data_IF_544535832730
#
_entry.id   IF_544535832730
#
_cell.length_a   1.000
_cell.length_b   1.000
_cell.length_c   1.000
_cell.angle_alpha   90.00
_cell.angle_beta   90.00
_cell.angle_gamma   90.00
#
_symmetry.space_group_name_H-M   'P 1'
#
loop_
_entity.id
_entity.type
_entity.pdbx_description
1 polymer ?
#
# COMPACT_ATOMS: atom_id res chain seq x y z
N UNK A 1 7.44 -34.46 -23.19
CA UNK A 1 8.42 -34.13 -24.07
C UNK A 1 7.45 -33.23 -25.37
N UNK A 2 6.56 -33.98 -26.00
CA UNK A 2 5.82 -33.08 -26.75
C UNK A 2 5.14 -32.30 -26.21
N UNK A 3 4.69 -31.91 -25.19
CA UNK A 3 4.11 -31.03 -24.52
C UNK A 3 4.74 -29.64 -23.49
N UNK A 4 6.40 -30.27 -23.63
CA UNK A 4 7.03 -28.64 -23.29
C UNK A 4 7.27 -28.27 -24.80
N UNK A 5 7.73 -29.11 -25.87
CA UNK A 5 7.94 -28.25 -26.91
C UNK A 5 6.75 -27.02 -27.72
N UNK A 6 5.72 -27.67 -27.27
CA UNK A 6 4.18 -27.01 -27.27
C UNK A 6 4.23 -25.75 -26.36
N UNK A 7 4.62 -25.71 -25.27
CA UNK A 7 4.80 -24.44 -24.37
C UNK A 7 5.83 -23.89 -24.19
N UNK A 8 7.04 -24.40 -25.10
CA UNK A 8 8.02 -23.63 -25.57
C UNK A 8 7.47 -22.74 -26.41
N UNK A 9 7.30 -23.18 -27.74
CA UNK A 9 6.37 -22.41 -28.84
C UNK A 9 5.75 -21.36 -28.66
N UNK A 10 4.73 -21.93 -27.85
CA UNK A 10 3.61 -20.59 -27.75
C UNK A 10 4.22 -19.34 -26.58
N UNK A 11 5.71 -19.81 -25.91
CA UNK A 11 6.05 -18.40 -25.37
C UNK A 11 6.76 -18.15 -26.33
N UNK A 12 7.61 -18.56 -27.42
CA UNK A 12 8.64 -17.77 -27.77
C UNK A 12 7.31 -16.92 -28.92
N UNK A 13 5.98 -17.62 -29.40
CA UNK A 13 4.97 -16.48 -30.48
C UNK A 13 4.41 -15.57 -29.63
N UNK A 14 3.78 -15.93 -27.92
CA UNK A 14 3.24 -15.23 -26.75
C UNK A 14 3.78 -15.06 -25.97
N UNK A 15 5.18 -14.33 -25.50
CA UNK A 15 5.35 -13.80 -24.57
C UNK A 15 4.88 -13.34 -23.26
N UNK A 16 4.08 -12.51 -23.60
CA UNK A 16 3.18 -11.38 -22.78
C UNK A 16 2.07 -12.14 -22.26
N UNK A 17 1.44 -13.35 -22.37
CA UNK A 17 0.62 -13.95 -22.10
C UNK A 17 0.79 -14.65 -20.92
N UNK A 18 0.67 -14.46 -19.76
CA UNK A 18 0.82 -14.51 -18.31
C UNK A 18 -0.10 -15.95 -18.03
N UNK A 19 -0.99 -16.29 -18.94
CA UNK A 19 -1.86 -17.69 -18.43
C UNK A 19 -0.83 -18.91 -19.01
N UNK A 20 -0.34 -18.84 -20.32
CA UNK A 20 0.73 -19.60 -20.79
C UNK A 20 1.92 -20.23 -19.84
N UNK A 21 2.37 -19.16 -19.67
CA UNK A 21 3.46 -19.36 -18.50
C UNK A 21 3.02 -20.02 -17.06
N UNK A 22 2.43 -19.79 -16.83
CA UNK A 22 1.31 -20.19 -15.37
C UNK A 22 1.38 -21.54 -15.97
N UNK A 23 0.36 -22.16 -17.02
CA UNK A 23 -0.23 -23.31 -17.20
C UNK A 23 1.50 -24.51 -17.71
N UNK A 24 2.30 -23.60 -18.07
CA UNK A 24 3.46 -24.12 -18.40
C UNK A 24 4.03 -24.90 -16.98
N UNK A 25 4.68 -23.33 -15.97
CA UNK A 25 4.87 -23.74 -14.51
C UNK A 25 4.47 -24.85 -14.03
N UNK A 26 2.87 -24.95 -13.95
CA UNK A 26 1.87 -26.26 -13.58
C UNK A 26 2.63 -27.15 -13.89
N UNK A 27 2.61 -27.30 -15.25
CA UNK A 27 2.62 -28.80 -16.20
C UNK A 27 4.22 -29.32 -15.30
N UNK A 28 5.22 -28.52 -14.91
CA UNK A 28 6.55 -29.16 -14.43
C UNK A 28 6.56 -29.63 -12.93
N UNK A 29 5.69 -28.28 -12.39
CA UNK A 29 4.93 -29.26 -10.86
C UNK A 29 4.78 -30.65 -10.65
N UNK A 30 3.46 -30.83 -11.78
CA UNK A 30 2.96 -31.71 -12.13
C UNK A 30 4.05 -33.26 -12.19
N UNK A 31 4.67 -32.71 -12.83
CA UNK A 31 5.97 -33.95 -13.49
C UNK A 31 6.64 -33.73 -12.16
N UNK A 32 6.90 -33.11 -11.25
CA UNK A 32 7.82 -33.14 -9.73
C UNK A 32 8.86 -32.23 -10.80
N UNK A 33 8.98 -31.38 -11.78
CA UNK A 33 10.73 -30.79 -11.33
C UNK A 33 9.96 -29.49 -11.28
N UNK A 34 10.48 -28.93 -9.40
CA UNK A 34 10.15 -28.30 -9.23
C UNK A 34 11.35 -26.91 -9.46
N UNK A 35 12.55 -27.05 -10.36
CA UNK A 35 13.27 -26.46 -10.51
C UNK A 35 13.10 -25.37 -11.58
N UNK A 36 12.45 -26.99 -12.62
CA UNK A 36 12.12 -25.93 -13.95
C UNK A 36 10.79 -25.34 -13.93
N UNK A 37 10.05 -25.71 -12.72
CA UNK A 37 8.74 -24.79 -12.64
C UNK A 37 9.38 -23.32 -12.06
N UNK A 38 10.22 -23.18 -11.07
CA UNK A 38 10.98 -21.85 -10.88
C UNK A 38 11.70 -21.48 -12.14
N UNK A 39 12.24 -21.62 -12.90
CA UNK A 39 13.04 -21.22 -13.66
C UNK A 39 11.88 -20.56 -14.83
N UNK A 40 10.86 -21.78 -15.26
CA UNK A 40 9.81 -20.97 -15.74
C UNK A 40 9.11 -19.56 -15.14
N UNK A 41 8.59 -19.45 -13.70
CA UNK A 41 8.32 -18.24 -12.75
C UNK A 41 9.43 -17.01 -13.09
N UNK A 42 10.76 -17.78 -13.18
CA UNK A 42 11.46 -16.50 -13.29
C UNK A 42 12.12 -15.75 -14.55
N UNK A 43 11.63 -16.68 -15.78
CA UNK A 43 11.89 -15.90 -17.20
C UNK A 43 10.33 -15.33 -17.56
N UNK A 44 9.00 -15.74 -16.77
CA UNK A 44 8.11 -15.23 -16.91
C UNK A 44 7.87 -13.23 -16.46
N UNK A 45 8.56 -13.58 -15.30
CA UNK A 45 8.38 -11.98 -14.53
C UNK A 45 9.69 -11.47 -15.11
N UNK A 46 10.39 -12.00 -15.89
CA UNK A 46 11.38 -10.93 -16.25
C UNK A 46 11.12 -10.44 -17.96
N UNK A 47 10.06 -10.72 -18.33
CA UNK A 47 9.39 -10.61 -19.40
C UNK A 47 9.11 -8.74 -19.80
N UNK A 48 9.43 -7.57 -20.23
CA UNK A 48 9.52 -6.56 -20.78
C UNK A 48 7.98 -6.00 -20.66
N UNK A 49 6.63 -6.89 -21.59
CA UNK A 49 5.54 -6.80 -21.07
C UNK A 49 4.82 -8.07 -20.87
N UNK A 50 3.55 -7.48 -19.91
CA UNK A 50 2.85 -8.98 -19.84
C UNK A 50 1.88 -8.43 -19.68
N UNK A 51 0.68 -9.02 -20.00
CA UNK A 51 -0.90 -8.80 -20.34
C UNK A 51 -1.73 -8.33 -18.57
N UNK A 52 -1.28 -9.73 -18.02
CA UNK A 52 -1.72 -9.35 -16.86
C UNK A 52 -0.56 -9.43 -15.46
N UNK A 53 0.31 -8.87 -14.92
CA UNK A 53 1.45 -9.27 -14.37
C UNK A 53 1.05 -9.89 -13.26
N UNK A 54 -0.01 -9.24 -12.27
CA UNK A 54 -0.21 -9.33 -11.22
C UNK A 54 -0.71 -10.92 -11.06
N UNK A 55 -1.37 -11.39 -11.40
CA UNK A 55 -1.72 -12.85 -11.51
C UNK A 55 -0.29 -13.45 -11.60
N UNK A 56 0.26 -13.17 -12.33
CA UNK A 56 1.93 -14.04 -12.56
C UNK A 56 2.46 -13.97 -11.02
N UNK A 57 2.45 -12.64 -10.77
CA UNK A 57 3.45 -12.33 -9.56
C UNK A 57 2.37 -13.26 -8.36
N UNK A 58 1.45 -13.44 -8.63
CA UNK A 58 0.47 -13.58 -7.37
C UNK A 58 0.51 -15.28 -7.62
N UNK A 59 0.88 -16.03 -8.61
CA UNK A 59 0.66 -17.72 -9.01
C UNK A 59 2.19 -17.89 -8.42
N UNK A 60 3.51 -17.30 -8.50
CA UNK A 60 4.80 -17.59 -7.96
C UNK A 60 4.64 -17.56 -6.86
N UNK A 61 4.37 -16.65 -6.44
CA UNK A 61 4.26 -16.14 -5.07
C UNK A 61 3.84 -17.40 -4.39
N UNK A 62 2.33 -17.77 -4.32
CA UNK A 62 1.38 -19.12 -4.27
C UNK A 62 2.02 -20.43 -4.35
N UNK A 63 3.15 -20.21 -5.52
CA UNK A 63 4.03 -21.56 -5.69
C UNK A 63 5.00 -22.15 -4.54
N UNK A 64 5.73 -20.82 -4.26
CA UNK A 64 6.79 -20.68 -3.12
C UNK A 64 6.48 -21.00 -1.97
N UNK A 65 4.98 -20.32 -1.50
CA UNK A 65 4.30 -21.16 0.00
C UNK A 65 4.02 -22.46 -0.68
N UNK A 66 3.54 -22.75 -1.55
CA UNK A 66 3.01 -24.32 -1.85
C UNK A 66 4.17 -25.43 -1.72
N UNK A 67 5.32 -24.94 -1.84
CA UNK A 67 6.56 -25.51 -1.57
C UNK A 67 6.87 -25.59 -0.19
N UNK A 68 6.30 -24.63 0.57
CA UNK A 68 6.65 -24.75 1.96
C UNK A 68 7.97 -23.74 2.42
N UNK A 69 8.54 -22.86 1.44
CA UNK A 69 9.90 -21.99 1.25
C UNK A 69 9.41 -20.63 1.05
N UNK A 70 8.35 -19.94 2.32
CA UNK A 70 8.44 -19.36 2.97
C UNK A 70 9.28 -17.69 3.04
N UNK A 71 10.68 -18.05 2.82
CA UNK A 71 11.82 -17.31 2.67
C UNK A 71 11.73 -16.84 0.98
N UNK A 72 11.70 -17.42 -0.07
CA UNK A 72 11.56 -17.17 -0.91
C UNK A 72 10.28 -16.33 -1.72
N UNK A 73 9.29 -16.72 -1.10
CA UNK A 73 7.80 -16.15 -0.96
C UNK A 73 8.33 -14.05 -0.54
N UNK A 74 8.87 -14.24 0.34
CA UNK A 74 9.45 -13.00 0.77
C UNK A 74 10.05 -12.40 -0.01
N UNK A 75 11.25 -12.79 -0.76
CA UNK A 75 12.03 -12.28 -1.91
C UNK A 75 11.28 -11.84 -2.72
N UNK A 76 10.39 -12.41 -3.42
CA UNK A 76 9.76 -12.18 -4.07
C UNK A 76 8.44 -10.91 -4.07
N UNK A 77 7.52 -10.90 -2.56
CA UNK A 77 7.10 -9.77 -2.40
C UNK A 77 8.45 -8.29 -2.31
N UNK A 78 9.74 -8.02 -1.97
CA UNK A 78 10.34 -7.51 -1.60
C UNK A 78 10.67 -7.13 -3.69
N UNK A 79 10.92 -7.91 -4.12
CA UNK A 79 11.11 -7.71 -5.67
C UNK A 79 9.95 -7.31 -6.16
N UNK A 80 8.54 -7.43 -5.92
CA UNK A 80 7.27 -7.14 -6.54
C UNK A 80 6.96 -5.30 -6.28
N UNK A 81 7.53 -4.90 -4.52
CA UNK A 81 7.57 -3.80 -4.02
C UNK A 81 8.68 -2.65 -4.64
N UNK A 82 9.40 -3.46 -5.06
CA UNK A 82 10.57 -2.39 -6.01
C UNK A 82 9.97 -1.73 -7.29
N UNK A 83 9.15 -2.91 -7.71
CA UNK A 83 8.46 -2.45 -9.60
C UNK A 83 7.20 -1.33 -9.68
N UNK A 84 6.11 -1.91 -8.01
CA UNK A 84 5.17 -1.25 -7.64
C UNK A 84 4.61 -0.78 -6.10
N UNK A 85 4.08 0.17 -6.28
CA UNK A 85 3.65 0.48 -4.65
C UNK A 85 1.86 0.12 -4.03
N UNK A 86 1.60 -0.30 -5.23
CA UNK A 86 -0.09 -0.52 -4.80
C UNK A 86 -0.27 -1.66 -3.03
N UNK A 87 -1.33 -0.64 -2.76
CA UNK A 87 -1.96 -1.16 -1.64
C UNK A 87 -2.11 -2.46 -1.51
N UNK A 88 -2.83 -2.92 -2.95
CA UNK A 88 -2.90 -4.76 -2.72
C UNK A 88 -2.17 -5.75 -2.51
N UNK A 89 -0.63 -4.92 -3.00
CA UNK A 89 0.76 -5.32 -2.55
C UNK A 89 1.12 -5.91 -1.48
N UNK A 90 0.29 -4.22 -0.64
CA UNK A 90 1.14 -4.91 0.96
C UNK A 90 0.44 -5.82 1.83
N UNK A 91 -1.16 -5.35 1.54
CA UNK A 91 -2.35 -5.96 1.93
C UNK A 91 -2.26 -7.42 1.85
N UNK A 92 -1.50 -8.17 0.71
CA UNK A 92 -1.43 -9.28 0.47
C UNK A 92 -0.06 -9.51 1.47
N UNK A 93 1.19 -8.94 1.56
CA UNK A 93 2.25 -9.17 1.88
C UNK A 93 2.35 -8.98 3.21
N UNK A 94 1.09 -8.50 3.78
CA UNK A 94 0.53 -8.70 5.64
C UNK A 94 -0.39 -9.76 6.18
N UNK A 95 -0.87 -10.33 5.02
CA UNK A 95 -2.06 -11.58 4.55
C UNK A 95 -1.16 -12.59 4.91
N UNK A 96 0.32 -13.00 3.93
CA UNK A 96 0.90 -13.79 3.90
C UNK A 96 2.29 -13.88 5.17
N UNK A 97 2.37 -12.87 5.66
CA UNK A 97 3.28 -12.85 7.10
C UNK A 97 2.05 -13.14 8.52
N UNK A 98 1.12 -13.11 8.14
CA UNK A 98 0.33 -13.69 9.28
C UNK A 98 -0.62 -15.27 9.33
N UNK A 99 -0.51 -15.33 8.22
CA UNK A 99 -0.63 -17.06 8.18
C UNK A 99 0.57 -17.74 8.22
N UNK A 100 2.34 -17.40 7.02
CA UNK A 100 3.24 -18.22 7.20
C UNK A 100 4.14 -18.24 8.64
N UNK A 101 4.04 -16.57 9.30
CA UNK A 101 4.61 -16.09 10.01
C UNK A 101 5.09 -17.47 11.69
N UNK A 102 3.90 -18.13 11.23
CA UNK A 102 3.20 -19.06 12.95
C UNK A 102 4.10 -20.21 12.46
N UNK A 103 4.23 -20.84 11.13
CA UNK A 103 4.79 -22.02 10.94
C UNK A 103 6.55 -21.73 11.15
N UNK A 104 6.68 -20.79 11.43
CA UNK A 104 8.79 -20.05 11.53
C UNK A 104 8.90 -19.68 12.89
N UNK A 105 8.09 -19.99 13.68
CA UNK A 105 7.86 -19.34 15.41
C UNK A 105 8.08 -17.93 15.55
N UNK A 106 8.01 -17.48 14.31
CA UNK A 106 7.87 -15.70 14.74
C UNK A 106 6.78 -15.22 14.91
N UNK A 107 6.65 -14.09 15.55
CA UNK A 107 5.76 -13.31 16.17
C UNK A 107 5.23 -12.96 14.58
N UNK A 108 3.73 -13.18 14.09
CA UNK A 108 2.86 -12.96 12.94
C UNK A 108 2.47 -11.48 12.96
N UNK A 109 1.72 -10.91 14.14
CA UNK A 109 1.16 -9.62 14.57
C UNK A 109 2.45 -8.70 14.55
N UNK A 110 3.97 -8.80 14.88
CA UNK A 110 5.14 -8.13 15.06
C UNK A 110 5.27 -8.03 13.43
N UNK A 111 5.49 -8.84 12.73
CA UNK A 111 5.81 -9.11 11.31
C UNK A 111 5.03 -8.13 10.29
N UNK A 112 3.43 -8.79 10.38
CA UNK A 112 2.60 -7.66 10.29
C UNK A 112 2.67 -6.35 10.15
N UNK A 113 2.61 -5.56 11.40
CA UNK A 113 3.16 -4.16 11.71
C UNK A 113 4.08 -3.91 11.01
N UNK A 114 5.61 -4.66 10.63
CA UNK A 114 6.26 -4.05 10.00
C UNK A 114 6.08 -4.11 8.55
N UNK A 115 5.61 -4.41 8.13
CA UNK A 115 5.14 -4.34 6.81
C UNK A 115 4.12 -2.96 6.67
N UNK A 116 2.77 -3.06 7.27
CA UNK A 116 1.95 -2.14 7.37
C UNK A 116 2.66 -0.79 7.65
N UNK A 117 4.07 -0.32 8.66
CA UNK A 117 4.52 0.26 8.51
C UNK A 117 5.48 1.13 7.52
N UNK A 118 6.15 0.24 6.46
CA UNK A 118 6.72 -0.14 5.43
C UNK A 118 5.64 0.90 3.96
N UNK A 119 4.61 0.26 4.49
CA UNK A 119 3.67 0.25 3.13
C UNK A 119 2.81 1.66 3.89
N UNK A 120 2.73 2.33 5.04
CA UNK A 120 2.69 3.93 5.54
C UNK A 120 3.27 4.91 4.70
N UNK A 121 4.79 4.18 5.21
CA UNK A 121 5.94 5.25 4.41
C UNK A 121 6.05 5.32 2.77
N UNK A 122 5.67 4.26 2.75
CA UNK A 122 5.93 3.89 1.30
C UNK A 122 4.52 4.70 0.35
N UNK A 123 3.71 5.12 0.86
CA UNK A 123 2.21 5.37 0.01
C UNK A 123 2.39 7.05 0.63
N UNK A 124 2.91 7.24 1.25
CA UNK A 124 2.78 8.64 2.12
C UNK A 124 3.88 9.50 1.10
N UNK A 125 5.42 8.58 0.65
CA UNK A 125 6.42 9.26 -0.39
C UNK A 125 5.71 9.50 -1.43
N UNK A 126 4.75 8.35 -1.52
CA UNK A 126 4.29 8.45 -3.17
C UNK A 126 3.23 9.32 -3.55
N UNK A 127 2.67 9.87 -2.02
CA UNK A 127 1.61 10.84 -2.48
C UNK A 127 0.35 9.93 -2.56
N UNK A 128 -0.29 8.56 -2.66
CA UNK A 128 -1.01 7.97 -3.12
C UNK A 128 -1.77 8.08 -1.56
N UNK A 129 -2.52 8.94 -1.42
CA UNK A 129 -3.45 9.23 0.01
C UNK A 129 -4.53 8.24 -0.03
N UNK A 130 -5.42 7.93 -1.11
CA UNK A 130 -6.34 6.94 -0.80
C UNK A 130 -5.98 5.84 -0.25
N UNK A 131 -5.15 5.01 -1.31
CA UNK A 131 -4.29 3.69 -0.71
C UNK A 131 -3.29 3.60 0.38
N UNK A 132 -3.35 5.28 0.66
CA UNK A 132 -2.73 5.27 2.61
C UNK A 132 -4.12 4.98 3.45
N UNK A 133 -5.24 5.27 3.48
CA UNK A 133 -6.48 5.45 3.82
C UNK A 133 -6.43 3.81 3.93
N UNK A 134 -6.92 3.02 2.65
CA UNK A 134 -6.98 1.76 3.04
C UNK A 134 -5.94 1.29 3.63
N UNK A 135 -4.90 1.11 3.36
CA UNK A 135 -3.57 0.40 4.48
C UNK A 135 -3.82 0.55 5.85
N UNK A 136 -3.92 1.64 6.15
CA UNK A 136 -4.27 2.51 7.79
C UNK A 136 -5.15 1.69 8.47
N UNK A 137 -6.75 1.90 8.11
CA UNK A 137 -7.76 1.18 7.90
C UNK A 137 -7.69 -0.12 8.49
N UNK A 138 -6.84 -0.73 7.20
CA UNK A 138 -6.80 -2.27 8.03
C UNK A 138 -5.69 -2.95 8.51
N UNK A 139 -4.98 -1.56 8.65
CA UNK A 139 -3.77 -1.72 10.06
C UNK A 139 -4.70 -1.84 11.58
N UNK A 140 -5.16 -0.72 11.24
CA UNK A 140 -6.51 -0.89 12.54
C UNK A 140 -6.92 -2.05 12.95
N UNK A 141 -7.84 -2.51 12.19
CA UNK A 141 -8.63 -3.66 11.91
C UNK A 141 -7.66 -4.92 12.50
N UNK A 142 -6.36 -4.88 12.35
CA UNK A 142 -5.25 -6.01 12.34
C UNK A 142 -5.35 -5.41 14.21
N UNK A 143 -5.09 -4.81 14.47
CA UNK A 143 -4.71 -3.86 15.83
C UNK A 143 -6.23 -4.15 16.71
N UNK A 144 -7.28 -3.72 15.77
CA UNK A 144 -8.53 -4.31 16.88
C UNK A 144 -8.74 -5.84 17.02
N UNK A 145 -8.18 -6.73 16.09
CA UNK A 145 -8.19 -8.33 16.43
C UNK A 145 -7.28 -8.96 17.12
N UNK A 146 -5.98 -8.23 17.15
CA UNK A 146 -4.67 -8.82 17.69
C UNK A 146 -3.95 -8.41 18.72
N UNK A 147 -4.17 -6.95 18.50
CA UNK A 147 -3.41 -5.63 19.20
C UNK A 147 -3.75 -5.72 20.63
N UNK A 148 -3.29 -4.61 21.36
CA UNK A 148 -3.81 -4.52 22.58
C UNK A 148 -4.38 -2.67 22.56
N UNK A 149 -4.82 -1.97 23.31
CA UNK A 149 -5.38 -0.55 23.52
C UNK A 149 -4.46 0.50 23.00
N UNK A 150 -2.87 0.12 23.43
CA UNK A 150 -2.05 1.21 23.40
C UNK A 150 -1.62 1.21 21.77
N UNK A 151 -1.41 -0.07 21.02
CA UNK A 151 -1.04 -0.19 19.59
C UNK A 151 -2.21 0.29 18.48
N UNK A 152 -3.49 -0.37 19.21
CA UNK A 152 -4.82 0.72 18.14
C UNK A 152 -4.90 2.06 18.17
N UNK A 153 -4.73 2.59 19.45
CA UNK A 153 -4.85 4.05 19.81
C UNK A 153 -3.27 4.89 18.99
N UNK A 154 -2.16 4.31 18.83
CA UNK A 154 -1.54 4.46 17.87
C UNK A 154 -1.95 4.31 16.42
N UNK A 155 -2.19 3.46 16.01
CA UNK A 155 -2.67 3.62 14.57
C UNK A 155 -4.04 4.68 14.24
N UNK A 156 -4.70 4.58 14.97
CA UNK A 156 -5.64 5.55 15.10
C UNK A 156 -5.47 7.00 15.38
N UNK A 157 -4.40 7.41 15.79
CA UNK A 157 -4.07 8.89 15.64
C UNK A 157 -2.79 9.16 13.96
N UNK A 158 -2.76 7.96 13.32
CA UNK A 158 -2.62 8.10 12.00
C UNK A 158 -3.35 8.23 10.95
N UNK A 159 -4.68 7.94 11.26
CA UNK A 159 -6.10 8.15 10.50
C UNK A 159 -6.04 9.39 9.75
N UNK A 160 -6.08 9.51 8.87
CA UNK A 160 -6.73 11.01 8.00
C UNK A 160 -7.95 11.68 8.43
N UNK A 161 -8.12 12.92 8.30
CA UNK A 161 -9.87 13.29 8.27
C UNK A 161 -9.91 13.49 7.15
N UNK A 162 -11.24 13.32 6.48
CA UNK A 162 -11.60 13.41 5.19
C UNK A 162 -11.84 15.35 5.21
N UNK A 163 -11.55 15.89 4.15
CA UNK A 163 -12.07 17.48 3.88
C UNK A 163 -12.47 17.96 3.01
N UNK A 164 -13.23 19.06 2.76
CA UNK A 164 -13.93 19.87 1.12
C UNK A 164 -12.23 20.42 0.88
N UNK A 165 -12.03 20.26 -0.43
CA UNK A 165 -11.24 21.53 -0.87
C UNK A 165 -11.95 21.88 -2.12
N UNK A 166 -11.61 23.52 -2.31
CA UNK A 166 -12.47 23.77 -3.69
C UNK A 166 -10.84 23.62 -4.22
N UNK A 167 -10.95 23.00 -5.92
CA UNK A 167 -10.04 23.25 -7.09
C UNK A 167 -10.65 23.88 -8.31
N UNK A 168 -9.65 24.69 -8.81
CA UNK A 168 -10.43 25.37 -9.89
C UNK A 168 -10.46 24.40 -11.08
N UNK A 169 -11.61 24.30 -12.01
CA UNK A 169 -12.29 23.72 -12.85
C UNK A 169 -11.15 24.44 -14.30
N UNK A 170 -10.09 23.49 -14.77
CA UNK A 170 -9.68 23.99 -15.91
C UNK A 170 -9.76 23.16 -17.36
N UNK A 171 -10.83 24.18 -18.18
CA UNK A 171 -10.91 23.45 -19.60
C UNK A 171 -10.11 23.06 -20.30
N UNK A 172 -10.71 22.62 -21.34
CA UNK A 172 -9.44 22.12 -22.56
C UNK A 172 -8.39 22.75 -23.20
N UNK A 173 -8.97 24.27 -23.09
CA UNK A 173 -8.75 25.62 -23.79
C UNK A 173 -7.48 25.93 -23.11
N UNK A 174 -7.53 25.60 -21.63
CA UNK A 174 -7.08 26.30 -20.41
C UNK A 174 -7.77 27.84 -19.62
N UNK A 175 -9.46 27.77 -19.95
CA UNK A 175 -9.53 28.49 -19.59
C UNK A 175 -10.56 28.11 -18.11
N UNK A 176 -10.22 28.97 -16.94
CA UNK A 176 -11.18 28.85 -15.82
C UNK A 176 -12.33 28.88 -15.82
N UNK A 177 -12.92 27.37 -15.88
CA UNK A 177 -14.27 27.40 -15.98
C UNK A 177 -15.05 27.16 -14.72
N UNK A 178 -14.88 27.22 -13.59
CA UNK A 178 -15.25 27.49 -12.29
C UNK A 178 -14.70 26.97 -10.86
N UNK A 179 -15.21 26.35 -9.91
CA UNK A 179 -14.53 25.49 -8.42
C UNK A 179 -15.15 24.03 -8.47
N UNK A 180 -14.38 22.80 -8.83
CA UNK A 180 -15.16 21.91 -8.54
C UNK A 180 -15.18 21.60 -6.64
N UNK A 181 -15.85 21.01 -5.89
CA UNK A 181 -15.48 20.59 -4.26
C UNK A 181 -15.45 18.85 -4.57
N UNK A 182 -13.64 18.78 -4.24
CA UNK A 182 -12.88 17.46 -4.43
C UNK A 182 -12.72 17.29 -2.67
N UNK A 183 -12.66 16.34 -2.29
CA UNK A 183 -12.67 15.49 -1.19
C UNK A 183 -11.18 15.29 -1.05
N UNK A 184 -10.62 15.39 -0.03
CA UNK A 184 -9.21 15.04 0.03
C UNK A 184 -9.23 14.68 1.59
N UNK A 185 -7.62 14.05 1.61
CA UNK A 185 -7.57 13.59 3.18
C UNK A 185 -6.19 13.97 3.52
N UNK A 186 -6.35 14.65 4.91
CA UNK A 186 -5.56 15.12 5.61
C UNK A 186 -4.53 14.10 6.95
N UNK A 187 -3.35 13.92 6.66
CA UNK A 187 -2.91 12.98 7.82
C UNK A 187 -2.12 13.60 8.91
N UNK A 188 -2.90 13.58 10.11
CA UNK A 188 -2.34 14.02 11.40
C UNK A 188 -0.50 14.33 11.15
N UNK A 189 0.39 13.33 10.64
CA UNK A 189 1.80 13.16 10.73
C UNK A 189 2.05 14.18 9.38
N UNK A 190 1.76 14.49 8.87
CA UNK A 190 1.97 15.44 7.39
C UNK A 190 1.26 17.03 8.45
N UNK A 191 0.74 17.26 8.95
CA UNK A 191 0.38 18.43 9.43
C UNK A 191 1.69 18.66 10.11
N UNK A 192 2.21 18.26 11.10
CA UNK A 192 3.19 18.41 12.21
C UNK A 192 4.95 18.41 11.03
N UNK A 193 4.81 17.74 10.14
CA UNK A 193 5.88 18.66 8.70
C UNK A 193 5.87 19.92 8.37
N UNK A 194 4.71 20.62 8.21
CA UNK A 194 4.52 22.07 8.12
C UNK A 194 4.80 22.67 8.76
N UNK A 195 6.00 23.87 8.95
CA UNK A 195 6.41 24.43 10.25
C UNK A 195 6.15 26.04 10.10
N UNK A 196 5.40 26.37 8.79
CA UNK A 196 4.65 27.49 8.17
C UNK A 196 3.24 27.00 8.64
N UNK A 197 2.67 26.41 8.78
CA UNK A 197 1.22 26.31 8.92
C UNK A 197 1.31 26.44 10.78
N UNK A 198 2.06 25.40 11.46
CA UNK A 198 2.37 26.07 12.79
C UNK A 198 2.31 27.10 13.11
N UNK A 199 3.21 28.08 12.57
CA UNK A 199 3.06 29.17 13.23
C UNK A 199 2.11 30.06 12.88
N UNK A 200 1.19 30.10 11.88
CA UNK A 200 0.04 30.20 11.55
C UNK A 200 -1.30 29.95 12.76
N UNK A 201 -0.72 28.39 12.85
CA UNK A 201 -2.23 28.76 13.78
C UNK A 201 -1.95 28.97 15.06
N UNK A 202 -0.45 29.67 15.21
CA UNK A 202 -0.21 30.20 16.33
C UNK A 202 -0.38 31.44 16.76
N UNK A 203 -0.45 32.12 15.75
CA UNK A 203 -0.55 33.37 15.60
C UNK A 203 -2.26 33.86 15.37
N UNK A 204 -3.13 32.86 14.70
CA UNK A 204 -4.21 32.37 14.79
C UNK A 204 -4.98 32.42 16.45
N UNK A 205 -4.37 31.64 16.83
CA UNK A 205 -4.56 31.34 18.41
C UNK A 205 -4.01 32.95 19.43
N UNK A 206 -2.91 33.66 19.05
CA UNK A 206 -2.82 34.26 19.71
C UNK A 206 -3.57 35.26 19.38
N UNK A 207 -3.76 35.81 18.33
CA UNK A 207 -4.89 37.10 18.12
C UNK A 207 -6.52 37.00 18.52
N UNK A 208 -7.21 35.51 18.26
CA UNK A 208 -8.16 35.08 19.29
C UNK A 208 -8.03 35.08 20.80
N UNK A 209 -6.64 35.02 21.37
CA UNK A 209 -6.55 35.44 22.98
C UNK A 209 -6.54 36.91 23.30
N UNK A 210 -5.87 37.81 22.30
CA UNK A 210 -5.81 39.37 22.50
C UNK A 210 -7.37 39.20 22.45
N UNK A 211 -8.25 39.67 21.18
CA UNK A 211 -9.67 39.79 21.13
C UNK A 211 -10.76 39.44 22.31
N UNK A 212 -10.35 38.15 23.06
CA UNK A 212 -11.04 37.42 23.97
C UNK A 212 -10.65 38.58 25.30
N UNK A 213 -9.45 38.61 25.58
CA UNK A 213 -9.12 39.28 26.74
C UNK A 213 -9.50 40.95 26.64
N UNK A 214 -9.19 41.68 25.30
CA UNK A 214 -9.69 43.12 24.75
C UNK A 214 -11.32 43.29 25.07
N UNK A 215 -11.99 42.04 24.90
CA UNK A 215 -13.72 42.22 25.01
C UNK A 215 -13.79 41.61 26.95
N UNK A 216 -13.12 41.07 27.99
CA UNK A 216 -13.07 41.31 28.88
C UNK A 216 -12.80 42.56 29.40
N UNK A 217 -11.49 43.43 28.75
CA UNK A 217 -11.31 44.16 29.27
C UNK A 217 -12.58 45.60 29.06
N UNK A 218 -12.87 45.62 28.02
CA UNK A 218 -14.21 46.13 27.87
C UNK A 218 -15.58 46.48 28.73
N UNK A 219 -16.01 44.73 29.12
CA UNK A 219 -16.92 44.11 29.76
C UNK A 219 -16.55 45.04 30.99
N UNK A 220 -15.49 44.75 32.04
CA UNK A 220 -14.65 45.68 33.10
C UNK A 220 -15.36 46.87 32.94
N UNK A 221 -14.97 47.50 32.13
CA UNK A 221 -15.39 49.19 32.46
C UNK A 221 -16.30 49.70 32.32
N UNK A 222 -17.24 48.54 31.96
CA UNK A 222 -18.73 49.25 31.94
C UNK A 222 -19.67 48.74 32.65
N UNK A 223 -19.33 47.70 33.55
CA UNK A 223 -19.64 47.51 34.95
C UNK A 223 -19.48 48.07 35.85
#
# INVERSE_FOLDING_TARGET
DRCRILYEKFIEYGPENCITWMRFAELETLLGDMDRARAIYELAVNQPRLDMPEILWKAYIDFEIGLGEPQNARKLYERLLERTHHVKVWMSYVQFEMTNGKEEDLDPVSLARKVYERGNNALRDSGEKEERVLLLEAWRDLEKKHGDEESLKKVEGKLPRRIRKRQKIIASDGAEEGWEEVFDYLFPEDEAVKPNLKLLEKAKAWKRKQADTESEEILELVS
#
